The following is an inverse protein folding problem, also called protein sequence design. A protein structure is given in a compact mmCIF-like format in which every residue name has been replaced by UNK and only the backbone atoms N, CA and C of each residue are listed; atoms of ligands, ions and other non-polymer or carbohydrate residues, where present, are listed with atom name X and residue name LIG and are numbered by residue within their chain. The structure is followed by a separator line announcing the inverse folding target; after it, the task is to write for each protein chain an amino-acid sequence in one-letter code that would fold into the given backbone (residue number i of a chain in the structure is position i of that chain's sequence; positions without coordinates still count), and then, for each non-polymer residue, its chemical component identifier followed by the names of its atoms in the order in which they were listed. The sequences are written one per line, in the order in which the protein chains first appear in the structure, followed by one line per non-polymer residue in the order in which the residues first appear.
data_IF_655294168183
#
_entry.id   IF_655294168183
#
_cell.length_a   1.000
_cell.length_b   1.000
_cell.length_c   1.000
_cell.angle_alpha   90.00
_cell.angle_beta   90.00
_cell.angle_gamma   90.00
#
_symmetry.space_group_name_H-M   'P 1'
#
loop_
_entity.id
_entity.type
_entity.pdbx_description
1 polymer ?
#
# COMPACT_ATOMS: atom_id res chain seq x y z
N UNK A 1 41.88 -25.63 -56.81
CA UNK A 1 42.70 -25.15 -56.81
C UNK A 1 42.60 -25.47 -55.26
N UNK A 2 43.39 -26.09 -54.73
CA UNK A 2 43.18 -26.22 -52.98
C UNK A 2 44.19 -24.97 -52.47
N UNK A 3 44.20 -24.14 -51.84
CA UNK A 3 45.21 -23.42 -50.96
C UNK A 3 45.69 -23.79 -49.92
N UNK A 4 46.97 -23.67 -50.21
CA UNK A 4 47.77 -24.02 -49.16
C UNK A 4 47.71 -23.06 -48.10
N UNK A 5 46.87 -24.01 -46.95
CA UNK A 5 46.82 -22.79 -45.88
C UNK A 5 48.06 -22.54 -45.09
N UNK A 6 48.77 -21.37 -45.34
CA UNK A 6 50.56 -21.00 -44.83
C UNK A 6 49.85 -20.93 -43.25
N UNK A 7 50.98 -22.06 -43.05
CA UNK A 7 50.82 -22.62 -41.31
C UNK A 7 51.59 -21.49 -40.79
N UNK A 8 52.02 -20.59 -39.95
CA UNK A 8 53.05 -19.34 -39.24
C UNK A 8 53.58 -20.35 -38.60
N UNK A 9 55.13 -20.65 -38.87
CA UNK A 9 56.17 -21.35 -38.70
C UNK A 9 56.90 -20.11 -37.40
N UNK A 10 56.34 -20.64 -35.99
CA UNK A 10 56.98 -19.99 -34.92
C UNK A 10 58.63 -20.67 -34.83
N UNK A 11 59.73 -20.17 -34.43
CA UNK A 11 61.11 -20.27 -34.37
C UNK A 11 61.67 -21.59 -33.09
N UNK A 12 59.92 -21.93 -32.58
CA UNK A 12 60.86 -23.24 -31.81
C UNK A 12 60.21 -24.25 -33.04
N UNK A 13 59.40 -24.55 -34.22
CA UNK A 13 58.59 -25.06 -35.41
C UNK A 13 59.84 -25.37 -35.86
N UNK A 14 61.26 -24.43 -35.95
CA UNK A 14 62.10 -24.85 -37.03
C UNK A 14 63.07 -24.99 -36.63
N UNK A 15 63.44 -24.93 -35.37
CA UNK A 15 64.03 -25.62 -34.68
C UNK A 15 63.90 -27.46 -34.00
N UNK A 16 62.64 -27.88 -34.05
CA UNK A 16 62.42 -29.44 -33.95
C UNK A 16 62.34 -29.77 -35.06
N UNK A 17 62.66 -29.09 -36.46
CA UNK A 17 61.94 -29.42 -38.03
C UNK A 17 63.91 -29.39 -37.94
N UNK A 18 64.55 -28.78 -37.59
CA UNK A 18 66.40 -28.94 -37.83
C UNK A 18 66.50 -29.95 -36.74
N UNK A 19 66.03 -30.26 -35.57
CA UNK A 19 67.05 -31.58 -34.94
C UNK A 19 65.88 -32.63 -35.77
N UNK A 20 64.73 -32.75 -36.53
CA UNK A 20 64.55 -33.91 -37.08
C UNK A 20 65.19 -34.40 -38.18
N UNK A 21 65.39 -33.07 -38.86
CA UNK A 21 66.81 -33.37 -40.31
C UNK A 21 67.97 -34.06 -39.61
N UNK A 22 68.56 -33.26 -38.70
CA UNK A 22 70.22 -33.36 -38.81
C UNK A 22 69.94 -34.76 -37.90
N UNK A 23 68.84 -35.11 -37.33
CA UNK A 23 68.72 -36.20 -35.81
C UNK A 23 69.91 -35.75 -34.62
N UNK A 24 70.78 -34.90 -34.56
CA UNK A 24 71.67 -34.23 -34.09
C UNK A 24 72.35 -33.17 -34.38
N UNK A 25 72.01 -32.04 -33.69
CA UNK A 25 72.88 -31.13 -34.05
C UNK A 25 73.30 -29.97 -32.71
N UNK A 26 74.23 -29.54 -32.51
CA UNK A 26 74.85 -28.48 -31.68
C UNK A 26 73.86 -27.25 -31.18
N UNK A 27 73.73 -26.47 -29.99
CA UNK A 27 73.08 -25.27 -30.21
C UNK A 27 73.43 -24.11 -30.59
N UNK A 28 74.75 -24.13 -31.04
CA UNK A 28 75.31 -23.20 -31.78
C UNK A 28 75.33 -23.20 -33.11
N UNK A 29 75.39 -24.72 -33.62
CA UNK A 29 74.77 -25.23 -34.90
C UNK A 29 73.66 -24.33 -35.21
N UNK A 30 72.64 -24.92 -34.73
CA UNK A 30 71.24 -24.36 -34.66
C UNK A 30 70.97 -23.24 -34.12
N UNK A 31 71.32 -22.52 -33.11
CA UNK A 31 71.48 -21.14 -33.52
C UNK A 31 72.23 -19.94 -34.91
N UNK A 32 72.86 -20.63 -35.36
CA UNK A 32 73.31 -19.53 -35.99
C UNK A 32 72.52 -20.14 -37.46
N UNK A 33 72.27 -21.67 -37.63
CA UNK A 33 71.04 -21.72 -38.93
C UNK A 33 69.82 -21.60 -38.77
N UNK A 34 69.34 -21.31 -37.57
CA UNK A 34 67.81 -20.43 -37.43
C UNK A 34 67.84 -18.60 -37.21
N UNK A 35 69.37 -18.56 -37.02
CA UNK A 35 69.62 -16.84 -37.32
C UNK A 35 69.41 -16.20 -35.88
N UNK A 36 69.52 -17.26 -34.64
CA UNK A 36 68.91 -16.25 -33.17
C UNK A 36 70.17 -16.20 -32.49
N UNK A 37 69.86 -16.05 -31.04
CA UNK A 37 71.06 -16.21 -30.35
C UNK A 37 71.18 -17.71 -29.44
N UNK A 38 72.61 -17.55 -29.08
CA UNK A 38 72.31 -19.39 -28.71
C UNK A 38 71.71 -19.72 -27.43
N UNK A 39 71.47 -18.68 -26.19
CA UNK A 39 70.57 -18.37 -25.53
C UNK A 39 69.56 -18.80 -25.84
N UNK A 40 68.90 -18.15 -26.75
CA UNK A 40 67.18 -18.19 -27.26
C UNK A 40 67.49 -19.35 -27.44
N UNK A 41 67.99 -20.52 -27.80
CA UNK A 41 68.36 -21.61 -28.73
C UNK A 41 68.64 -22.70 -27.25
N UNK A 42 68.68 -22.14 -26.52
CA UNK A 42 68.43 -23.18 -25.06
C UNK A 42 67.52 -23.08 -23.88
N UNK A 43 66.57 -21.64 -24.21
CA UNK A 43 65.66 -21.72 -23.47
C UNK A 43 64.30 -22.14 -24.48
N UNK A 44 64.25 -22.65 -25.74
CA UNK A 44 63.72 -23.43 -26.26
C UNK A 44 63.92 -25.08 -26.50
N UNK A 45 65.02 -25.05 -26.15
CA UNK A 45 65.81 -26.58 -25.86
C UNK A 45 65.43 -27.12 -24.89
N UNK A 46 65.39 -26.35 -23.33
CA UNK A 46 65.11 -26.71 -22.37
C UNK A 46 63.76 -26.84 -22.09
N UNK A 47 62.28 -26.15 -23.05
CA UNK A 47 61.30 -25.88 -22.52
C UNK A 47 60.80 -27.22 -23.66
N UNK A 48 61.50 -27.72 -25.10
CA UNK A 48 61.48 -29.27 -25.49
C UNK A 48 62.11 -30.23 -25.52
N UNK A 49 62.93 -29.94 -24.22
CA UNK A 49 63.29 -31.77 -23.15
C UNK A 49 61.87 -31.71 -22.30
N UNK A 50 61.81 -30.76 -21.71
CA UNK A 50 60.79 -30.62 -20.68
C UNK A 50 59.45 -31.51 -20.95
N UNK A 51 59.22 -31.07 -22.28
CA UNK A 51 57.90 -31.89 -23.18
C UNK A 51 58.36 -32.93 -24.04
N UNK A 52 59.66 -33.37 -23.33
CA UNK A 52 60.06 -34.59 -23.87
C UNK A 52 60.25 -35.27 -25.75
N UNK A 53 60.14 -33.57 -26.45
CA UNK A 53 60.87 -33.89 -27.98
C UNK A 53 61.31 -34.19 -28.46
N UNK A 54 63.05 -33.03 -27.63
CA UNK A 54 63.96 -33.49 -27.92
C UNK A 54 64.96 -33.94 -26.82
N UNK A 55 66.67 -34.36 -26.85
CA UNK A 55 67.11 -34.79 -25.37
C UNK A 55 68.52 -33.82 -25.97
N UNK A 56 68.46 -33.14 -24.42
CA UNK A 56 70.10 -32.40 -25.02
C UNK A 56 71.35 -33.29 -23.94
N UNK A 57 72.38 -33.35 -24.61
CA UNK A 57 73.22 -34.51 -24.67
C UNK A 57 74.83 -33.32 -24.39
N UNK A 58 74.86 -33.23 -23.54
CA UNK A 58 76.57 -32.82 -23.60
C UNK A 58 77.60 -33.88 -23.46
N UNK A 59 78.20 -33.68 -24.61
CA UNK A 59 79.63 -34.05 -25.16
C UNK A 59 81.03 -33.39 -24.91
N UNK A 60 81.63 -33.16 -23.74
CA UNK A 60 82.99 -32.44 -23.93
C UNK A 60 82.07 -31.58 -23.35
N UNK A 61 82.66 -30.60 -24.53
CA UNK A 61 82.41 -28.65 -23.85
C UNK A 61 80.69 -28.20 -24.89
N UNK A 62 80.46 -29.12 -25.47
CA UNK A 62 79.49 -29.00 -26.40
C UNK A 62 77.97 -29.66 -26.18
N UNK A 63 76.92 -29.15 -26.10
CA UNK A 63 75.51 -29.32 -25.93
C UNK A 63 74.92 -29.59 -27.06
N UNK A 64 74.28 -30.94 -27.40
CA UNK A 64 73.89 -31.34 -28.53
C UNK A 64 72.72 -31.63 -28.58
N UNK A 65 71.42 -31.25 -29.15
CA UNK A 65 70.19 -31.12 -29.39
C UNK A 65 69.78 -32.48 -30.63
N UNK A 66 69.39 -33.67 -29.69
CA UNK A 66 68.87 -34.88 -30.06
C UNK A 66 67.76 -35.37 -30.53
N UNK A 67 66.87 -35.90 -31.30
CA UNK A 67 66.03 -36.24 -31.34
C UNK A 67 65.07 -37.14 -30.61
N UNK A 68 64.22 -36.82 -30.12
CA UNK A 68 64.18 -38.04 -28.59
C UNK A 68 62.84 -38.75 -29.39
N UNK A 69 63.46 -39.97 -30.11
CA UNK A 69 62.26 -41.12 -30.52
C UNK A 69 61.30 -41.55 -29.15
N UNK A 70 60.38 -40.90 -28.93
CA UNK A 70 59.31 -41.31 -28.16
C UNK A 70 59.14 -43.16 -28.44
N UNK A 71 59.80 -43.82 -27.28
CA UNK A 71 59.45 -44.78 -27.26
C UNK A 71 57.72 -45.27 -27.64
N UNK A 72 57.53 -46.36 -28.23
CA UNK A 72 56.13 -46.57 -28.55
C UNK A 72 55.43 -46.81 -27.42
N UNK A 73 56.40 -47.20 -26.47
CA UNK A 73 55.71 -47.69 -24.86
C UNK A 73 55.25 -46.15 -24.38
N UNK A 74 55.93 -45.36 -24.14
CA UNK A 74 55.96 -43.96 -23.21
C UNK A 74 54.55 -43.07 -24.12
N UNK A 75 54.94 -43.33 -25.67
CA UNK A 75 53.54 -42.71 -25.85
C UNK A 75 52.50 -43.49 -26.05
N UNK A 76 52.19 -44.49 -25.69
CA UNK A 76 51.04 -45.27 -24.93
C UNK A 76 50.82 -44.95 -24.08
N UNK A 77 51.43 -44.81 -22.95
CA UNK A 77 51.29 -44.14 -21.70
C UNK A 77 51.16 -42.86 -21.75
N UNK A 78 51.40 -42.14 -21.98
CA UNK A 78 50.87 -40.98 -22.36
C UNK A 78 49.24 -40.67 -22.85
N UNK A 79 49.19 -41.57 -24.22
CA UNK A 79 47.76 -41.42 -25.04
C UNK A 79 46.87 -42.11 -23.21
N UNK A 80 47.57 -42.89 -22.84
CA UNK A 80 46.65 -43.80 -21.47
C UNK A 80 46.16 -42.32 -20.34
N UNK A 81 47.33 -41.75 -20.20
CA UNK A 81 47.02 -40.65 -19.35
C UNK A 81 45.91 -39.64 -19.77
N UNK A 82 46.33 -39.11 -21.24
CA UNK A 82 45.08 -38.27 -21.39
C UNK A 82 43.90 -39.01 -21.56
N UNK A 83 44.05 -40.09 -22.17
CA UNK A 83 42.32 -40.86 -22.17
C UNK A 83 41.63 -40.79 -20.70
N UNK A 84 42.82 -41.39 -19.87
CA UNK A 84 42.18 -41.11 -18.57
C UNK A 84 41.34 -39.79 -17.85
N UNK A 85 42.53 -38.95 -18.35
CA UNK A 85 42.44 -37.47 -17.84
C UNK A 85 40.74 -37.22 -18.58
N UNK A 86 40.65 -37.61 -19.71
CA UNK A 86 39.37 -36.66 -20.34
C UNK A 86 38.51 -37.39 -19.98
N UNK A 87 38.13 -39.06 -19.71
CA UNK A 87 37.12 -39.78 -19.20
C UNK A 87 36.82 -39.48 -17.60
N UNK A 88 37.64 -38.75 -17.05
CA UNK A 88 37.68 -38.03 -15.63
C UNK A 88 36.63 -36.90 -15.95
N UNK A 89 36.92 -35.78 -17.01
CA UNK A 89 36.51 -34.94 -17.31
C UNK A 89 35.43 -34.87 -17.73
N UNK A 90 34.98 -35.53 -18.52
CA UNK A 90 33.43 -35.94 -19.25
C UNK A 90 32.70 -36.45 -18.05
N UNK A 91 32.87 -37.44 -16.93
CA UNK A 91 32.52 -37.98 -15.55
C UNK A 91 31.98 -36.40 -14.63
N UNK A 92 32.91 -35.23 -14.73
CA UNK A 92 32.82 -34.18 -13.55
C UNK A 92 31.81 -33.26 -14.46
N UNK A 93 31.97 -33.23 -15.88
CA UNK A 93 30.38 -32.75 -16.82
C UNK A 93 29.39 -32.86 -16.55
N UNK A 94 29.30 -34.84 -17.04
CA UNK A 94 28.32 -35.30 -16.65
C UNK A 94 27.39 -35.28 -15.42
N UNK A 95 27.94 -35.34 -14.45
CA UNK A 95 27.68 -35.22 -12.53
C UNK A 95 27.18 -33.67 -12.15
N UNK A 96 28.06 -32.78 -12.94
CA UNK A 96 27.82 -31.36 -13.00
C UNK A 96 26.22 -31.14 -13.98
N UNK A 97 26.04 -31.57 -14.62
CA UNK A 97 25.10 -31.21 -15.96
C UNK A 97 24.06 -32.41 -14.58
N UNK A 98 23.77 -33.69 -13.74
CA UNK A 98 22.80 -34.45 -13.48
C UNK A 98 22.59 -33.10 -12.20
N UNK A 99 23.43 -32.76 -11.25
CA UNK A 99 23.19 -31.72 -9.82
C UNK A 99 22.51 -30.58 -10.67
N UNK A 100 22.65 -29.98 -11.53
CA UNK A 100 22.16 -28.80 -12.27
C UNK A 100 20.70 -29.14 -12.72
N UNK A 101 19.98 -30.42 -13.21
CA UNK A 101 18.96 -30.68 -13.21
C UNK A 101 18.34 -30.87 -12.06
N UNK A 102 18.87 -31.72 -10.81
CA UNK A 102 18.03 -31.54 -9.96
C UNK A 102 17.82 -30.29 -9.10
N UNK A 103 19.07 -29.28 -9.06
CA UNK A 103 18.58 -28.21 -8.86
C UNK A 103 17.67 -26.74 -9.42
N UNK A 104 17.32 -27.38 -10.79
CA UNK A 104 16.30 -26.99 -11.61
C UNK A 104 14.68 -27.72 -11.32
N UNK A 105 14.96 -29.00 -10.66
CA UNK A 105 13.57 -29.19 -10.08
C UNK A 105 13.57 -29.32 -8.31
N UNK A 106 14.52 -28.78 -7.90
CA UNK A 106 14.21 -28.11 -6.89
C UNK A 106 13.81 -26.11 -6.99
N UNK A 107 14.07 -25.49 -8.02
CA UNK A 107 13.64 -24.20 -8.34
C UNK A 107 12.19 -24.48 -8.43
N UNK A 108 11.85 -25.31 -9.37
CA UNK A 108 10.11 -25.09 -9.76
C UNK A 108 9.54 -25.79 -8.52
N UNK A 109 9.99 -26.92 -7.82
CA UNK A 109 9.08 -27.09 -6.48
C UNK A 109 9.16 -26.02 -5.74
N UNK A 110 9.99 -25.26 -5.37
CA UNK A 110 10.06 -23.53 -5.29
C UNK A 110 8.99 -22.61 -5.54
N UNK A 111 8.92 -22.84 -6.57
CA UNK A 111 7.83 -21.91 -7.93
C UNK A 111 6.43 -22.38 -7.41
N UNK A 112 6.37 -23.62 -7.94
CA UNK A 112 5.27 -24.02 -7.41
C UNK A 112 4.59 -23.80 -5.97
N UNK A 113 4.85 -24.33 -4.81
CA UNK A 113 5.00 -23.76 -3.64
C UNK A 113 4.86 -22.31 -3.12
N UNK A 114 5.61 -21.44 -3.88
CA UNK A 114 5.51 -19.84 -3.94
C UNK A 114 4.26 -19.51 -4.57
N UNK A 115 3.70 -19.94 -5.64
CA UNK A 115 2.52 -19.70 -6.03
C UNK A 115 1.29 -20.21 -5.53
N UNK A 116 1.53 -20.70 -5.12
CA UNK A 116 0.38 -21.34 -3.92
C UNK A 116 -0.09 -20.96 -2.52
N UNK A 117 1.38 -20.54 -1.89
CA UNK A 117 1.33 -19.57 -0.81
C UNK A 117 0.42 -17.89 -1.78
N UNK A 118 0.99 -17.49 -2.29
CA UNK A 118 0.85 -16.05 -3.40
C UNK A 118 -0.80 -16.14 -3.56
N UNK A 119 -1.62 -16.82 -4.12
CA UNK A 119 -2.88 -17.33 -4.69
C UNK A 119 -3.54 -17.20 -3.05
N UNK A 120 -3.09 -17.89 -1.89
CA UNK A 120 -3.98 -18.04 -0.84
C UNK A 120 -4.07 -16.67 -0.18
N UNK A 121 -2.86 -16.24 -0.16
CA UNK A 121 -2.86 -14.98 0.15
C UNK A 121 -3.44 -13.93 -0.44
N UNK A 122 -3.42 -13.91 -1.97
CA UNK A 122 -4.22 -12.80 -2.92
C UNK A 122 -5.61 -12.71 -2.50
N UNK A 123 -6.57 -14.13 -2.52
CA UNK A 123 -7.76 -14.37 -1.98
C UNK A 123 -7.89 -13.55 -0.80
N UNK A 124 -7.26 -14.02 0.54
CA UNK A 124 -7.37 -13.17 1.88
C UNK A 124 -7.57 -11.48 1.80
N UNK A 125 -6.27 -11.32 0.90
CA UNK A 125 -5.99 -9.54 0.57
C UNK A 125 -7.37 -9.16 -0.23
N UNK A 126 -7.70 -9.61 -1.23
CA UNK A 126 -9.15 -9.14 -2.15
C UNK A 126 -9.91 -9.03 -0.95
N UNK A 127 -10.13 -9.81 0.25
CA UNK A 127 -11.00 -10.21 0.77
C UNK A 127 -10.76 -9.19 2.17
N UNK A 128 -10.13 -9.20 2.63
CA UNK A 128 -9.58 -7.96 3.65
C UNK A 128 -9.57 -6.28 2.95
N UNK A 129 -9.58 -6.29 1.65
CA UNK A 129 -9.37 -5.18 1.32
C UNK A 129 -10.65 -4.52 0.75
N UNK A 130 -11.39 -5.26 0.51
CA UNK A 130 -13.00 -4.94 0.51
C UNK A 130 -13.76 -4.86 1.69
N UNK A 131 -13.20 -5.16 2.74
CA UNK A 131 -13.35 -5.24 4.40
C UNK A 131 -12.85 -3.70 4.42
N UNK A 132 -11.58 -3.30 4.12
CA UNK A 132 -11.37 -1.84 4.52
C UNK A 132 -11.85 -0.42 3.77
N UNK A 133 -12.22 -1.12 2.73
CA UNK A 133 -12.80 -0.05 1.35
C UNK A 133 -14.28 0.21 2.12
N UNK A 134 -14.95 -1.19 2.60
CA UNK A 134 -16.54 -0.58 3.28
C UNK A 134 -15.84 -0.02 4.97
N UNK A 135 -15.12 -0.65 5.52
CA UNK A 135 -14.78 0.36 7.18
C UNK A 135 -14.74 2.24 6.60
N UNK A 136 -13.64 2.69 5.51
CA UNK A 136 -14.02 3.86 5.34
C UNK A 136 -14.83 4.50 4.59
N UNK A 137 -15.86 3.68 3.96
CA UNK A 137 -16.54 3.96 3.26
C UNK A 137 -18.10 4.70 4.91
N UNK A 138 -18.04 3.43 5.92
CA UNK A 138 -18.81 4.27 7.10
C UNK A 138 -18.06 4.99 7.55
N UNK A 139 -16.92 5.19 7.97
CA UNK A 139 -16.04 6.21 8.42
C UNK A 139 -16.60 7.62 7.31
N UNK A 140 -16.85 7.97 5.90
CA UNK A 140 -17.06 8.68 5.84
C UNK A 140 -18.63 9.71 6.33
N UNK A 141 -19.53 7.76 5.68
CA UNK A 141 -21.08 8.26 6.27
C UNK A 141 -20.77 8.78 7.73
N UNK A 142 -20.19 8.15 8.59
CA UNK A 142 -20.54 8.43 10.08
C UNK A 142 -19.89 10.06 10.17
N UNK A 143 -19.03 10.95 9.74
CA UNK A 143 -18.64 11.83 9.41
C UNK A 143 -19.92 12.95 9.00
N UNK A 144 -20.23 12.20 7.31
CA UNK A 144 -21.42 13.25 7.29
C UNK A 144 -22.64 13.53 7.85
N UNK A 145 -23.18 12.21 8.88
CA UNK A 145 -23.91 12.18 9.27
C UNK A 145 -23.84 12.77 10.95
N UNK A 146 -22.50 12.57 11.50
CA UNK A 146 -22.18 14.06 12.31
C UNK A 146 -22.26 15.36 11.85
N UNK A 147 -22.27 16.00 10.60
CA UNK A 147 -22.14 17.47 10.04
C UNK A 147 -23.39 17.34 10.20
N UNK A 148 -24.65 16.12 9.57
CA UNK A 148 -25.71 16.84 9.27
C UNK A 148 -26.66 16.76 10.74
N UNK A 149 -26.28 16.37 11.62
CA UNK A 149 -26.80 16.60 13.24
C UNK A 149 -26.64 17.64 13.65
N UNK A 150 -24.86 18.16 13.90
CA UNK A 150 -24.49 19.97 13.67
C UNK A 150 -25.40 20.87 13.42
N UNK A 151 -25.40 20.79 12.22
CA UNK A 151 -26.62 21.87 11.48
C UNK A 151 -27.90 21.84 11.50
N UNK A 152 -28.57 20.05 11.78
CA UNK A 152 -29.76 20.38 12.45
C UNK A 152 -29.98 20.76 13.87
N UNK A 153 -29.01 20.89 15.17
CA UNK A 153 -28.71 21.16 15.80
C UNK A 153 -28.76 22.49 16.07
N UNK A 154 -28.10 23.23 15.23
CA UNK A 154 -28.10 24.93 15.00
C UNK A 154 -29.28 24.96 14.48
N UNK A 155 -29.46 24.70 13.59
CA UNK A 155 -31.40 25.05 12.90
C UNK A 155 -31.86 25.33 14.25
N UNK A 156 -32.83 24.45 14.82
CA UNK A 156 -33.34 24.25 15.94
C UNK A 156 -33.20 24.87 16.70
N UNK A 157 -31.68 25.52 17.35
CA UNK A 157 -31.74 26.16 18.27
C UNK A 157 -31.89 27.65 17.80
N UNK A 158 -31.65 28.22 16.46
CA UNK A 158 -32.00 29.45 16.33
C UNK A 158 -33.16 29.40 15.90
N UNK A 159 -34.13 28.76 15.72
CA UNK A 159 -35.80 28.71 15.77
C UNK A 159 -36.24 28.62 16.85
N UNK A 160 -35.97 27.73 18.15
CA UNK A 160 -36.19 28.35 19.41
C UNK A 160 -35.58 29.81 19.86
N UNK A 161 -34.67 29.53 19.72
CA UNK A 161 -33.91 31.72 20.20
C UNK A 161 -35.12 32.77 19.47
N UNK A 162 -35.64 32.19 18.07
CA UNK A 162 -36.60 32.99 17.90
C UNK A 162 -38.18 33.00 18.38
N UNK A 163 -38.74 31.66 18.79
CA UNK A 163 -39.50 31.44 19.36
C UNK A 163 -39.75 32.23 20.26
N UNK A 164 -38.37 31.98 21.53
CA UNK A 164 -38.72 32.12 22.55
C UNK A 164 -38.40 33.91 22.75
N UNK A 165 -38.20 34.63 21.73
CA UNK A 165 -37.91 36.60 21.53
C UNK A 165 -39.53 36.55 20.93
N UNK A 166 -40.06 35.94 20.30
CA UNK A 166 -41.25 36.50 20.05
C UNK A 166 -42.79 36.51 21.18
N UNK A 167 -42.29 35.03 22.07
CA UNK A 167 -42.97 34.44 23.20
C UNK A 167 -42.68 35.68 24.43
N UNK A 168 -41.55 36.09 24.36
CA UNK A 168 -41.34 37.45 25.54
C UNK A 168 -41.93 38.62 24.34
N UNK A 169 -41.65 39.52 23.81
CA UNK A 169 -42.55 40.42 22.88
C UNK A 169 -43.83 40.06 23.60
N UNK A 170 -44.89 39.02 22.73
CA UNK A 170 -46.55 38.96 23.24
C UNK A 170 -46.41 39.15 24.96
N UNK A 171 -45.98 38.11 25.69
CA UNK A 171 -45.91 38.29 27.12
C UNK A 171 -45.95 39.33 27.41
N UNK A 172 -44.89 40.60 27.01
CA UNK A 172 -44.84 42.27 27.95
C UNK A 172 -46.18 42.70 27.00
N UNK A 173 -46.53 42.46 26.00
CA UNK A 173 -47.81 43.29 25.44
C UNK A 173 -49.05 42.91 26.00
N UNK A 174 -49.23 41.27 26.30
CA UNK A 174 -50.07 41.20 26.89
C UNK A 174 -50.15 41.42 28.50
N UNK A 175 -49.29 41.84 29.36
CA UNK A 175 -48.92 42.11 30.36
C UNK A 175 -49.34 44.27 30.81
N UNK A 176 -48.91 44.49 29.21
CA UNK A 176 -49.18 46.33 29.14
C UNK A 176 -50.48 46.16 29.07
N UNK A 177 -51.51 45.72 28.27
CA UNK A 177 -52.76 45.66 28.26
C UNK A 177 -53.26 45.07 29.15
N UNK A 178 -53.23 44.24 30.57
CA UNK A 178 -53.54 43.99 31.85
C UNK A 178 -53.39 45.09 32.86
N UNK A 179 -52.31 45.58 32.56
CA UNK A 179 -52.12 46.80 33.19
C UNK A 179 -53.15 47.49 32.99
N UNK A 180 -53.51 48.49 31.86
CA UNK A 180 -54.68 49.30 31.61
C UNK A 180 -55.71 49.17 31.40
N UNK A 181 -56.20 47.67 31.37
CA UNK A 181 -57.45 47.35 31.98
C UNK A 181 -57.50 46.95 33.58
N UNK A 182 -56.68 47.20 34.35
CA UNK A 182 -56.50 47.17 35.81
C UNK A 182 -57.27 48.42 36.25
N UNK A 183 -56.46 49.40 35.46
CA UNK A 183 -56.30 50.75 35.80
C UNK A 183 -58.11 51.50 34.95
N UNK A 184 -58.24 51.06 33.87
CA UNK A 184 -59.51 51.63 33.84
C UNK A 184 -60.91 50.97 34.17
N UNK A 185 -60.40 49.51 35.65
CA UNK A 185 -61.51 49.30 36.01
C UNK A 185 -61.54 50.32 37.52
N UNK A 186 -60.34 50.68 38.19
CA UNK A 186 -60.22 51.02 39.08
C UNK A 186 -60.74 52.69 38.57
N UNK A 187 -60.47 53.45 37.72
CA UNK A 187 -61.23 54.48 37.07
C UNK A 187 -62.91 54.35 37.00
N UNK A 188 -63.24 53.38 36.43
CA UNK A 188 -64.82 52.56 36.59
C UNK A 188 -65.21 52.91 37.67
N UNK A 189 -64.39 51.93 38.64
CA UNK A 189 -65.18 51.74 40.30
C UNK A 189 -65.11 53.45 40.72
N UNK A 190 -63.78 54.04 40.40
CA UNK A 190 -64.10 55.26 41.27
C UNK A 190 -65.45 56.23 40.85
N UNK A 191 -65.34 56.09 39.55
CA UNK A 191 -66.53 57.12 38.76
C UNK A 191 -68.03 56.58 39.28
N UNK A 192 -68.07 55.18 39.65
CA UNK A 192 -69.22 54.74 39.85
C UNK A 192 -69.68 54.98 41.60
N UNK A 193 -68.58 55.26 42.46
CA UNK A 193 -68.38 55.53 43.82
C UNK A 193 -68.96 57.14 43.55
N UNK A 194 -68.33 57.96 42.76
CA UNK A 194 -69.11 59.48 42.39
C UNK A 194 -70.55 59.33 42.36
N UNK A 195 -71.03 58.31 41.45
CA UNK A 195 -72.54 58.55 40.64
C UNK A 195 -72.93 57.43 42.07
N UNK A 196 -72.82 56.75 42.38
CA UNK A 196 -73.77 56.40 43.95
C UNK A 196 -73.52 57.38 45.23
N UNK A 197 -72.20 58.11 45.09
CA UNK A 197 -72.71 59.56 46.15
C UNK A 197 -73.43 60.31 45.76
N UNK A 198 -73.52 60.79 44.14
CA UNK A 198 -74.26 62.01 43.47
C UNK A 198 -76.10 61.23 43.98
N UNK A 199 -76.25 59.85 43.37
CA UNK A 199 -77.55 59.42 43.89
C UNK A 199 -77.60 59.49 45.13
N UNK A 200 -77.19 58.91 46.69
CA UNK A 200 -77.15 59.74 47.78
C UNK A 200 -77.38 60.80 48.19
N UNK A 201 -76.64 61.95 47.22
CA UNK A 201 -76.61 63.18 47.24
C UNK A 201 -77.94 63.94 47.10
N UNK A 202 -78.49 62.78 45.80
CA UNK A 202 -79.80 63.38 44.67
C UNK A 202 -80.95 63.35 45.50
N UNK A 203 -80.67 61.86 46.75
CA UNK A 203 -81.82 61.34 48.22
C UNK A 203 -82.22 62.71 48.68
N UNK A 204 -80.87 63.12 49.36
CA UNK A 204 -81.32 63.99 50.21
C UNK A 204 -81.34 65.38 49.72
N UNK A 205 -81.20 66.01 48.10
CA UNK A 205 -81.19 67.20 47.47
C UNK A 205 -82.93 66.66 47.00
N UNK A 206 -83.35 65.63 47.16
CA UNK A 206 -84.70 65.43 46.76
C UNK A 206 -85.75 65.50 47.38
N UNK A 207 -85.94 65.15 48.57
CA UNK A 207 -86.12 66.22 50.30
C UNK A 207 -85.98 67.71 49.97
N UNK A 208 -84.90 68.21 49.53
CA UNK A 208 -84.48 69.45 49.41
C UNK A 208 -85.17 70.38 47.78
N UNK A 209 -85.69 69.14 46.94
CA UNK A 209 -86.07 69.71 45.68
C UNK A 209 -87.69 70.02 45.13
N UNK A 210 -88.20 69.23 46.58
CA UNK A 210 -89.61 70.29 46.23
C UNK A 210 -89.44 71.67 46.82
N UNK A 211 -88.34 71.63 47.25
CA UNK A 211 -88.39 73.24 47.17
C UNK A 211 -87.67 73.81 45.84
N UNK A 212 -86.83 73.50 45.25
CA UNK A 212 -85.91 73.59 43.88
C UNK A 212 -85.90 73.17 42.76
N UNK A 213 -88.03 72.87 42.39
CA UNK A 213 -87.93 72.72 41.25
C UNK A 213 -87.84 73.10 39.88
N UNK A 214 -87.36 75.08 40.12
CA UNK A 214 -87.01 76.08 39.39
C UNK A 214 -85.34 76.02 38.75
N UNK A 215 -84.39 75.55 39.43
CA UNK A 215 -83.01 75.24 39.02
C UNK A 215 -82.89 74.22 38.26
N UNK A 216 -84.01 73.41 37.90
CA UNK A 216 -83.73 72.08 36.90
C UNK A 216 -83.68 72.05 35.50
N UNK A 217 -83.50 73.28 34.67
CA UNK A 217 -82.93 72.94 33.49
C UNK A 217 -81.52 72.87 33.30
N UNK A 218 -80.64 73.00 34.11
CA UNK A 218 -78.91 73.44 33.67
C UNK A 218 -78.59 72.04 34.37
N UNK A 219 -78.94 71.39 34.99
CA UNK A 219 -78.09 70.33 35.31
C UNK A 219 -78.66 69.03 34.86
N UNK A 220 -79.68 69.17 34.15
CA UNK A 220 -80.25 67.70 32.86
C UNK A 220 -78.91 67.80 31.74
N UNK A 221 -78.14 68.88 31.63
CA UNK A 221 -77.17 69.10 30.50
C UNK A 221 -76.15 68.22 31.37
N UNK A 222 -75.92 68.52 32.28
CA UNK A 222 -74.32 68.19 32.43
C UNK A 222 -74.71 66.11 32.72
N UNK A 223 -75.61 66.06 33.54
CA UNK A 223 -75.93 64.76 33.71
C UNK A 223 -76.50 63.87 32.03
N UNK A 224 -76.26 64.28 31.39
CA UNK A 224 -76.66 64.10 29.72
C UNK A 224 -74.73 63.77 29.26
N UNK A 225 -74.10 64.47 29.99
CA UNK A 225 -72.85 65.08 29.35
C UNK A 225 -71.80 63.25 30.11
N UNK A 226 -71.83 63.88 31.30
CA UNK A 226 -71.47 62.13 32.20
C UNK A 226 -71.56 61.28 31.34
N UNK A 227 -73.33 60.61 31.03
CA UNK A 227 -73.67 59.24 30.69
C UNK A 227 -73.19 59.47 29.46
N UNK A 228 -72.79 60.32 28.51
CA UNK A 228 -72.22 60.18 27.48
C UNK A 228 -70.60 59.98 27.46
N UNK A 229 -69.73 60.29 29.00
CA UNK A 229 -68.64 59.78 29.02
C UNK A 229 -68.68 58.22 29.43
N UNK A 230 -69.57 58.09 30.35
CA UNK A 230 -69.68 56.58 30.49
C UNK A 230 -69.94 55.36 29.43
N UNK A 231 -70.58 55.89 28.55
CA UNK A 231 -70.76 55.23 27.20
C UNK A 231 -69.41 55.11 26.62
N UNK A 232 -68.35 56.62 25.99
CA UNK A 232 -67.67 56.27 25.53
C UNK A 232 -66.05 55.85 26.59
N UNK A 233 -66.41 55.15 27.57
CA UNK A 233 -65.15 54.35 28.57
C UNK A 233 -65.80 53.14 28.43
N UNK A 234 -67.09 52.91 28.35
CA UNK A 234 -67.49 51.44 28.32
C UNK A 234 -67.23 50.64 27.26
N UNK A 235 -67.36 51.66 26.06
CA UNK A 235 -66.22 51.70 24.43
C UNK A 235 -65.44 51.10 24.62
N UNK A 236 -64.20 52.36 24.85
CA UNK A 236 -62.77 52.01 25.39
C UNK A 236 -62.44 50.60 26.56
N UNK A 237 -63.42 50.16 27.45
CA UNK A 237 -62.75 49.07 28.08
C UNK A 237 -63.38 47.77 26.65
N UNK A 238 -64.46 47.69 26.11
CA UNK A 238 -64.59 46.86 25.35
C UNK A 238 -63.66 46.75 24.33
N UNK A 239 -63.07 47.89 24.15
CA UNK A 239 -61.66 47.74 23.03
C UNK A 239 -60.88 46.90 23.29
N UNK A 240 -60.17 47.39 24.91
CA UNK A 240 -59.20 46.55 25.40
C UNK A 240 -59.18 45.40 25.56
N UNK A 241 -60.94 44.81 25.85
CA UNK A 241 -61.12 43.65 25.99
C UNK A 241 -60.72 42.57 24.77
N UNK A 242 -61.40 43.29 24.07
CA UNK A 242 -60.78 42.65 22.48
C UNK A 242 -60.11 42.36 21.78
N UNK A 243 -58.73 43.22 22.70
CA UNK A 243 -57.37 43.58 22.07
C UNK A 243 -56.85 42.21 22.94
N UNK A 244 -57.05 42.74 24.03
CA UNK A 244 -56.68 41.40 24.92
C UNK A 244 -57.10 40.11 25.16
N UNK A 245 -58.28 39.59 24.09
CA UNK A 245 -58.56 38.12 24.00
C UNK A 245 -57.93 38.33 22.51
N UNK A 246 -57.85 38.77 21.64
CA UNK A 246 -56.65 39.00 20.11
C UNK A 246 -55.35 38.37 20.58
N UNK A 247 -55.01 38.96 21.49
CA UNK A 247 -53.47 38.74 21.65
C UNK A 247 -53.62 37.42 22.67
N UNK A 248 -54.36 36.99 23.05
CA UNK A 248 -54.61 35.88 23.93
C UNK A 248 -54.47 34.43 22.88
N UNK A 249 -55.37 35.16 21.85
CA UNK A 249 -55.29 34.13 21.05
C UNK A 249 -53.78 34.21 19.84
N UNK A 250 -53.52 34.62 19.70
CA UNK A 250 -52.44 35.01 18.46
C UNK A 250 -51.24 33.93 19.77
N UNK A 251 -51.18 34.09 21.20
CA UNK A 251 -50.50 33.68 22.02
C UNK A 251 -50.92 31.77 22.16
N UNK A 252 -51.79 31.10 21.41
CA UNK A 252 -52.67 30.25 22.06
C UNK A 252 -51.97 29.19 20.26
N UNK A 253 -52.06 30.62 19.34
CA UNK A 253 -51.63 30.17 17.82
C UNK A 253 -50.46 29.82 17.98
N UNK A 254 -49.33 30.26 18.48
CA UNK A 254 -47.94 30.81 19.27
C UNK A 254 -47.53 29.86 19.17
N UNK A 255 -47.94 28.94 20.50
CA UNK A 255 -47.72 27.92 21.42
C UNK A 255 -48.05 26.54 20.66
N UNK A 256 -49.41 26.76 19.48
CA UNK A 256 -49.81 25.11 18.48
C UNK A 256 -48.39 25.20 17.70
N UNK A 257 -47.79 26.23 17.08
CA UNK A 257 -46.93 26.33 16.00
C UNK A 257 -45.08 25.65 17.26
N UNK A 258 -45.24 26.00 18.44
CA UNK A 258 -43.78 25.27 19.48
C UNK A 258 -44.92 24.09 19.03
N UNK A 259 -45.66 23.50 19.26
CA UNK A 259 -46.04 21.64 19.40
C UNK A 259 -45.80 21.54 18.12
N UNK A 260 -46.05 22.02 17.13
CA UNK A 260 -45.90 21.53 16.09
C UNK A 260 -44.13 21.06 15.49
N UNK A 261 -43.23 22.31 16.25
CA UNK A 261 -41.95 22.40 15.75
C UNK A 261 -41.72 21.18 16.75
N UNK A 262 -42.17 21.00 17.69
CA UNK A 262 -41.83 20.30 18.90
C UNK A 262 -42.31 18.34 18.53
N UNK A 263 -42.81 18.52 17.56
CA UNK A 263 -43.65 17.17 16.83
C UNK A 263 -42.78 17.12 15.25
N UNK A 264 -42.44 17.63 14.91
CA UNK A 264 -41.57 17.81 13.99
C UNK A 264 -40.08 17.32 14.12
N UNK A 265 -39.23 17.81 15.18
CA UNK A 265 -38.22 17.37 16.35
C UNK A 265 -38.08 16.47 16.98
N UNK A 266 -39.50 15.49 17.33
CA UNK A 266 -39.50 14.03 17.43
C UNK A 266 -39.71 13.30 16.74
N UNK A 267 -40.12 13.64 15.05
CA UNK A 267 -40.14 12.92 14.06
C UNK A 267 -38.85 12.42 13.45
N UNK A 268 -37.94 13.67 13.09
CA UNK A 268 -37.07 13.60 12.71
C UNK A 268 -35.74 13.40 13.76
N UNK A 269 -35.82 12.99 15.14
CA UNK A 269 -35.18 12.48 16.15
C UNK A 269 -35.60 11.00 15.84
N UNK A 270 -37.01 10.34 15.93
CA UNK A 270 -37.05 9.30 15.15
C UNK A 270 -36.63 8.75 14.10
N UNK A 271 -36.62 9.57 12.71
CA UNK A 271 -35.91 9.10 11.89
C UNK A 271 -34.28 9.07 11.94
N UNK A 272 -33.49 10.06 12.68
CA UNK A 272 -32.46 10.01 13.08
C UNK A 272 -32.20 8.42 13.81
N UNK A 273 -32.60 8.28 14.66
CA UNK A 273 -32.89 6.96 15.67
C UNK A 273 -33.34 5.42 14.76
N UNK A 274 -33.34 5.67 13.55
CA UNK A 274 -34.07 4.55 12.59
C UNK A 274 -32.42 4.33 12.10
N UNK A 275 -32.24 5.31 11.18
CA UNK A 275 -30.78 5.85 10.72
C UNK A 275 -29.33 5.22 11.72
N UNK A 276 -29.48 5.15 12.89
CA UNK A 276 -29.06 4.89 13.85
C UNK A 276 -28.30 3.59 14.21
N UNK A 277 -30.20 3.03 13.97
CA UNK A 277 -30.47 1.40 14.09
C UNK A 277 -30.03 0.52 13.49
N UNK A 278 -30.43 1.22 11.62
CA UNK A 278 -29.84 0.70 10.46
C UNK A 278 -28.19 0.99 11.07
N UNK A 279 -27.74 1.68 11.13
CA UNK A 279 -26.01 1.94 11.50
C UNK A 279 -25.92 0.64 12.20
N UNK A 280 -26.12 0.46 12.99
CA UNK A 280 -26.32 -0.15 14.26
C UNK A 280 -26.38 -2.20 14.52
N UNK A 281 -27.43 -2.27 13.32
CA UNK A 281 -27.62 -3.63 12.65
C UNK A 281 -26.87 -3.59 12.11
N UNK A 282 -26.14 -2.66 10.72
CA UNK A 282 -24.83 -3.13 9.50
C UNK A 282 -23.55 -3.06 10.59
N UNK A 283 -23.33 -2.21 11.92
CA UNK A 283 -22.28 -2.61 12.23
C UNK A 283 -22.07 -4.05 12.93
N UNK A 284 -23.30 -4.40 13.58
CA UNK A 284 -23.84 -5.57 14.47
C UNK A 284 -23.54 -6.62 13.41
N UNK A 285 -24.02 -6.56 12.49
CA UNK A 285 -23.98 -7.91 10.96
C UNK A 285 -22.29 -7.88 10.52
N UNK A 286 -21.36 -6.61 11.50
CA UNK A 286 -20.06 -6.62 10.92
C UNK A 286 -19.36 -6.98 12.04
N UNK A 287 -19.68 -6.70 13.16
CA UNK A 287 -19.38 -7.53 14.41
C UNK A 287 -19.07 -9.10 14.74
N UNK A 288 -20.63 -9.72 14.08
CA UNK A 288 -21.28 -11.41 14.53
C UNK A 288 -20.22 -12.22 13.81
N UNK A 289 -19.45 -10.98 12.68
CA UNK A 289 -18.51 -12.13 11.29
C UNK A 289 -17.41 -12.11 11.56
N UNK A 290 -16.38 -11.37 12.53
CA UNK A 290 -14.87 -11.50 12.49
C UNK A 290 -14.23 -10.15 13.34
N UNK A 291 -14.77 -9.12 13.55
CA UNK A 291 -14.33 -7.85 13.73
C UNK A 291 -14.13 -7.71 15.15
N UNK A 292 -14.51 -8.37 16.37
CA UNK A 292 -14.34 -8.53 17.64
C UNK A 292 -12.84 -9.52 17.91
N UNK A 293 -12.23 -9.71 16.40
CA UNK A 293 -10.65 -9.89 17.01
C UNK A 293 -9.64 -9.15 16.28
N UNK A 294 -10.38 -8.06 15.76
CA UNK A 294 -9.24 -7.15 15.27
C UNK A 294 -9.36 -6.02 16.53
N UNK A 295 -8.67 -6.15 17.60
CA UNK A 295 -8.36 -5.09 17.99
C UNK A 295 -7.43 -3.78 17.63
N UNK A 296 -7.24 -3.21 18.49
CA UNK A 296 -7.36 -1.51 18.26
C UNK A 296 -6.88 -0.93 16.59
N UNK A 297 -7.21 0.24 16.30
CA UNK A 297 -6.63 0.81 15.48
C UNK A 297 -5.14 0.65 14.86
N UNK A 298 -3.96 0.21 16.30
CA UNK A 298 -2.69 -0.14 16.28
C UNK A 298 -2.83 -1.25 15.36
N UNK A 299 -3.32 -2.44 15.89
CA UNK A 299 -2.90 -3.45 14.99
C UNK A 299 -3.92 -3.78 14.09
N UNK A 300 -4.52 -2.60 13.17
CA UNK A 300 -4.82 -2.56 11.94
C UNK A 300 -3.54 -2.15 11.07
N UNK A 301 -2.67 -0.91 11.80
CA UNK A 301 -1.37 -0.12 11.07
C UNK A 301 -0.38 -1.68 10.70
N UNK A 302 -0.31 -2.03 12.24
CA UNK A 302 0.62 -3.44 12.24
C UNK A 302 0.36 -4.63 11.08
N UNK A 303 -0.37 -4.77 10.78
CA UNK A 303 -1.45 -5.67 9.75
C UNK A 303 -0.95 -4.98 8.35
N UNK A 304 -1.51 -3.73 7.68
CA UNK A 304 -0.92 -3.30 6.92
C UNK A 304 0.75 -3.21 6.43
N UNK A 305 1.28 -3.18 8.25
CA UNK A 305 2.81 -3.38 8.04
C UNK A 305 3.72 -4.46 7.29
N UNK A 306 3.00 -5.18 8.25
CA UNK A 306 3.34 -6.93 7.48
C UNK A 306 2.84 -7.22 6.40
N UNK A 307 1.67 -6.83 6.20
CA UNK A 307 1.86 -6.57 4.45
C UNK A 307 2.57 -6.60 3.45
N UNK A 308 3.06 -5.05 3.76
CA UNK A 308 4.02 -4.63 2.74
C UNK A 308 5.19 -4.82 2.88
N UNK A 309 5.85 -5.26 4.02
CA UNK A 309 7.03 -6.27 4.04
C UNK A 309 6.44 -7.67 3.38
N UNK A 310 5.63 -8.33 3.25
CA UNK A 310 5.47 -9.62 2.48
C UNK A 310 5.17 -9.29 0.98
N UNK A 311 4.56 -8.21 0.67
CA UNK A 311 4.93 -7.76 -1.13
C UNK A 311 6.24 -7.41 -0.99
N UNK A 312 7.03 -6.74 -0.58
CA UNK A 312 8.62 -6.67 -0.68
C UNK A 312 9.44 -7.68 -0.65
N UNK A 313 9.16 -8.64 0.18
CA UNK A 313 9.22 -10.19 0.05
C UNK A 313 9.04 -11.08 -0.68
N UNK A 314 7.92 -10.97 -1.52
CA UNK A 314 7.59 -11.62 -2.43
C UNK A 314 7.98 -11.04 -3.70
N UNK A 315 7.90 -10.22 -4.26
CA UNK A 315 8.85 -8.99 -5.07
C UNK A 315 10.30 -10.13 -5.08
N UNK A 316 10.99 -9.98 -3.44
CA UNK A 316 12.57 -10.38 -3.67
C UNK A 316 12.46 -11.70 -4.11
N UNK A 317 11.27 -12.72 -3.89
CA UNK A 317 11.31 -14.10 -4.27
C UNK A 317 11.26 -14.02 -5.49
N UNK A 318 10.41 -13.47 -6.22
CA UNK A 318 10.11 -13.88 -7.77
C UNK A 318 11.28 -13.39 -8.01
N UNK A 319 12.38 -12.07 -8.10
CA UNK A 319 13.89 -11.41 -8.43
C UNK A 319 14.98 -12.86 -8.21
N UNK A 320 14.63 -13.42 -7.34
CA UNK A 320 15.45 -14.62 -6.94
C UNK A 320 15.57 -15.56 -7.92
N UNK A 321 14.10 -16.12 -7.68
CA UNK A 321 13.79 -16.89 -8.66
C UNK A 321 14.09 -17.13 -10.00
N UNK A 322 13.76 -16.11 -10.95
CA UNK A 322 13.83 -15.41 -12.11
C UNK A 322 15.10 -15.76 -12.31
N UNK A 323 16.49 -14.90 -11.43
CA UNK A 323 17.50 -15.01 -11.78
C UNK A 323 18.04 -15.97 -11.10
N UNK A 324 17.93 -16.88 -10.41
CA UNK A 324 18.39 -18.78 -10.72
C UNK A 324 17.64 -19.58 -11.55
N UNK A 325 16.81 -19.49 -12.34
CA UNK A 325 16.06 -20.21 -13.75
C UNK A 325 17.24 -19.38 -14.95
N UNK A 326 17.12 -18.73 -14.92
CA UNK A 326 18.75 -17.68 -16.21
C UNK A 326 19.60 -18.00 -15.83
N UNK A 327 20.28 -18.06 -14.80
CA UNK A 327 21.37 -18.46 -14.06
C UNK A 327 21.63 -19.90 -14.76
N UNK A 328 20.54 -21.07 -14.26
CA UNK A 328 20.92 -22.34 -14.41
C UNK A 328 21.32 -22.50 -16.23
N UNK A 329 19.93 -21.76 -16.55
CA UNK A 329 19.48 -22.43 -18.07
C UNK A 329 21.33 -21.70 -18.89
N UNK A 330 21.63 -20.80 -18.24
CA UNK A 330 22.99 -20.11 -18.69
C UNK A 330 24.13 -21.50 -18.54
N UNK A 331 24.37 -21.84 -17.40
CA UNK A 331 25.06 -22.74 -17.06
C UNK A 331 25.01 -24.18 -17.82
N UNK A 332 23.61 -24.40 -18.34
CA UNK A 332 23.51 -25.53 -18.72
C UNK A 332 23.74 -25.33 -20.22
N UNK A 333 23.57 -24.27 -20.79
CA UNK A 333 24.40 -24.19 -22.20
C UNK A 333 25.73 -24.21 -21.78
N UNK A 334 26.25 -23.65 -21.33
CA UNK A 334 27.84 -23.86 -21.21
C UNK A 334 28.40 -25.29 -20.99
N UNK A 335 27.40 -26.02 -20.02
CA UNK A 335 28.02 -27.59 -20.03
C UNK A 335 28.21 -28.01 -21.44
N UNK A 336 26.48 -27.92 -21.86
CA UNK A 336 26.32 -28.39 -23.37
C UNK A 336 27.46 -28.31 -24.27
N UNK A 337 28.01 -26.83 -23.86
CA UNK A 337 28.80 -26.51 -25.03
C UNK A 337 30.20 -26.70 -24.64
N UNK A 338 30.49 -27.20 -23.71
CA UNK A 338 32.12 -27.79 -22.77
C UNK A 338 31.96 -29.90 -23.66
N UNK A 339 30.67 -30.25 -23.49
CA UNK A 339 30.62 -31.42 -23.67
C UNK A 339 30.64 -32.00 -25.05
N UNK A 340 30.35 -30.93 -25.96
CA UNK A 340 30.10 -31.33 -27.13
C UNK A 340 31.93 -30.47 -27.62
N UNK A 341 32.73 -29.65 -27.24
CA UNK A 341 33.93 -29.58 -27.42
C UNK A 341 34.83 -30.79 -26.85
N UNK A 342 34.24 -31.19 -25.94
CA UNK A 342 35.45 -32.81 -25.09
C UNK A 342 34.56 -33.99 -26.27
N UNK A 343 33.82 -34.02 -27.02
CA UNK A 343 32.98 -35.45 -28.23
C UNK A 343 34.03 -34.63 -28.64
N UNK A 344 34.25 -33.39 -29.54
CA UNK A 344 34.81 -33.45 -30.73
C UNK A 344 36.67 -33.47 -30.69
N UNK A 345 36.95 -33.52 -29.67
CA UNK A 345 37.89 -34.25 -28.97
C UNK A 345 38.51 -35.75 -29.06
N UNK A 346 37.31 -36.25 -29.34
CA UNK A 346 37.72 -37.43 -29.41
C UNK A 346 38.10 -37.85 -30.60
N UNK A 347 37.97 -37.19 -31.65
CA UNK A 347 37.74 -37.75 -32.87
C UNK A 347 39.60 -36.98 -33.43
N UNK A 348 39.75 -35.60 -32.75
CA UNK A 348 41.25 -35.55 -33.32
C UNK A 348 42.56 -36.47 -32.76
N UNK A 349 43.47 -36.76 -33.59
CA UNK A 349 44.24 -37.98 -32.93
C UNK A 349 45.53 -37.00 -32.84
N UNK A 350 46.19 -36.37 -32.99
CA UNK A 350 47.48 -35.68 -32.51
C UNK A 350 47.55 -35.35 -30.83
N UNK A 351 48.29 -35.89 -30.24
CA UNK A 351 48.32 -35.68 -28.74
C UNK A 351 48.70 -34.45 -27.75
N UNK A 352 49.32 -33.71 -28.99
CA UNK A 352 49.66 -32.46 -28.02
C UNK A 352 49.03 -31.60 -28.02
N UNK A 353 48.07 -31.11 -29.07
CA UNK A 353 47.16 -30.63 -29.59
C UNK A 353 46.09 -30.54 -28.20
N UNK A 354 45.40 -32.15 -27.99
CA UNK A 354 45.00 -32.44 -27.11
C UNK A 354 45.38 -31.78 -25.50
N UNK A 355 46.95 -31.82 -25.31
CA UNK A 355 47.21 -31.42 -23.94
C UNK A 355 46.81 -29.51 -23.31
N UNK A 356 46.95 -28.87 -24.46
CA UNK A 356 46.66 -27.28 -24.47
C UNK A 356 45.48 -27.45 -24.64
N UNK A 357 44.77 -27.66 -25.37
CA UNK A 357 42.74 -27.47 -25.67
C UNK A 357 42.68 -28.32 -23.82
N UNK A 358 42.66 -29.27 -23.55
CA UNK A 358 42.84 -29.50 -21.99
C UNK A 358 42.96 -29.19 -20.90
N UNK A 359 43.71 -27.90 -21.29
CA UNK A 359 44.58 -26.92 -19.83
C UNK A 359 43.33 -25.92 -20.37
N UNK A 360 42.42 -25.24 -21.79
CA UNK A 360 41.58 -24.35 -21.85
C UNK A 360 40.11 -24.55 -21.34
N UNK A 361 40.39 -26.20 -21.59
CA UNK A 361 38.22 -26.73 -20.77
C UNK A 361 38.58 -26.80 -19.99
N UNK A 362 39.72 -26.83 -18.89
CA UNK A 362 39.70 -26.98 -17.72
C UNK A 362 39.74 -25.92 -16.74
N UNK A 363 40.13 -24.80 -17.38
CA UNK A 363 39.60 -23.29 -17.25
C UNK A 363 38.25 -22.94 -17.23
N UNK A 364 37.51 -22.85 -18.52
CA UNK A 364 36.11 -23.04 -18.58
C UNK A 364 35.64 -24.12 -17.62
N UNK A 365 35.91 -24.83 -17.17
CA UNK A 365 35.14 -25.90 -16.15
C UNK A 365 35.55 -25.37 -14.72
N UNK A 366 36.63 -24.45 -14.60
CA UNK A 366 36.99 -23.85 -12.87
C UNK A 366 35.83 -22.39 -13.20
N UNK A 367 35.78 -21.68 -13.99
CA UNK A 367 35.02 -20.95 -14.32
C UNK A 367 33.06 -20.82 -13.96
N UNK A 368 32.52 -22.63 -14.66
CA UNK A 368 31.42 -22.38 -14.41
C UNK A 368 31.39 -23.47 -13.14
N UNK A 369 32.28 -23.89 -12.96
CA UNK A 369 31.70 -24.59 -10.60
C UNK A 369 32.04 -23.68 -10.19
N UNK A 370 32.71 -21.97 -10.45
CA UNK A 370 32.41 -21.05 -9.99
C UNK A 370 31.17 -20.15 -9.86
N UNK A 371 30.33 -19.92 -10.83
CA UNK A 371 29.03 -19.76 -11.29
C UNK A 371 27.77 -20.74 -10.76
N UNK A 372 28.17 -21.59 -10.61
CA UNK A 372 27.43 -23.51 -10.29
C UNK A 372 26.94 -23.19 -8.32
N UNK A 373 28.70 -22.57 -7.89
CA UNK A 373 28.65 -22.20 -6.71
C UNK A 373 27.69 -20.86 -6.35
N UNK A 374 27.83 -19.86 -6.71
CA UNK A 374 26.96 -18.87 -6.97
C UNK A 374 25.42 -19.09 -6.78
N UNK A 375 25.07 -19.94 -7.70
CA UNK A 375 23.94 -20.33 -7.85
C UNK A 375 23.36 -20.88 -6.98
N UNK A 376 24.19 -21.56 -6.43
CA UNK A 376 23.80 -22.70 -4.68
C UNK A 376 23.49 -22.14 -3.39
N UNK A 377 24.63 -20.74 -3.72
CA UNK A 377 24.22 -19.48 -2.87
C UNK A 377 22.67 -18.80 -3.02
N UNK A 378 22.82 -18.55 -4.34
CA UNK A 378 21.14 -17.84 -4.47
C UNK A 378 19.88 -19.03 -4.08
N UNK A 379 19.91 -20.24 -4.06
CA UNK A 379 18.77 -21.14 -3.41
C UNK A 379 19.01 -21.19 -2.67
N UNK A 380 20.06 -21.28 -1.79
CA UNK A 380 19.88 -21.27 -0.11
C UNK A 380 19.75 -20.14 0.45
N UNK A 381 19.31 -19.08 -0.28
CA UNK A 381 19.10 -17.84 0.17
C UNK A 381 17.26 -17.56 -0.19
N UNK A 382 17.20 -18.01 -1.31
CA UNK A 382 15.96 -18.07 -1.86
C UNK A 382 14.74 -18.97 -0.57
N UNK A 383 15.37 -20.01 -0.47
CA UNK A 383 14.87 -20.91 0.61
C UNK A 383 14.86 -20.51 1.74
N UNK A 384 15.62 -19.43 2.44
CA UNK A 384 15.58 -18.94 3.71
C UNK A 384 14.34 -17.63 3.71
N UNK A 385 14.17 -17.19 2.55
CA UNK A 385 13.11 -16.25 2.12
C UNK A 385 11.60 -16.67 2.47
N UNK A 386 11.93 -17.91 1.55
CA UNK A 386 10.28 -18.35 1.09
C UNK A 386 10.14 -19.33 2.89
N UNK A 387 11.34 -19.32 3.44
CA UNK A 387 10.68 -20.40 4.53
C UNK A 387 10.45 -18.99 5.94
N UNK A 388 10.90 -17.85 5.81
CA UNK A 388 10.67 -16.71 6.69
C UNK A 388 9.52 -16.41 6.42
N UNK A 389 8.97 -16.63 5.06
CA UNK A 389 7.03 -15.89 4.96
C UNK A 389 6.21 -17.09 5.07
N UNK A 390 6.56 -18.38 5.58
CA UNK A 390 5.58 -19.36 5.88
C UNK A 390 5.51 -19.40 7.25
N UNK A 391 6.73 -18.93 8.16
CA UNK A 391 6.54 -18.62 9.33
C UNK A 391 5.96 -17.53 9.84
#
# INVERSE_FOLDING_TARGET
MAGKKSVIETGVDKLVKLVSEYKKISVKDAAKELGVSVSSVEEWADFLEEEGIISIQAKFATVYLVEKKLSKKDLVEKVKTVRAEKESFVRRIESSINALERDHEEIKLIDSEFKQIKSLLEDKFLKLSKKLDKLEDFKKSHHQIGVRCNELEKDYEEKLKNLDSKLKKEERSYREVLAKVEEELENIKKERDKVTHMIDTEKDLHLQVEHLNKQIGHIRDEIEKENKQLDIDDQRLKKSADAAEGIKKDIESTSKDLDEVSKQFTASRKEIESMEKTFLKDVESLKTGDLDKIGSYKESREVVDRFRKFFDQTREIEGLIHKAEKEEEELKEHFEKLAKKVQAFTAVTSVPEIKNEMGSLQNELAEIESRKKLLAVQLMKLRNVVRSVIK
#
